data_IF_772277017783
#
_entry.id   IF_772277017783
#
_cell.length_a   1.000
_cell.length_b   1.000
_cell.length_c   1.000
_cell.angle_alpha   90.00
_cell.angle_beta   90.00
_cell.angle_gamma   90.00
#
_symmetry.space_group_name_H-M   'P 1'
#
loop_
_entity.id
_entity.type
_entity.pdbx_description
1 polymer ?
#
# COMPACT_ATOMS: atom_id res chain seq x y z
N UNK A 1 53.13 -79.96 66.29
CA UNK A 1 53.32 -80.93 66.56
C UNK A 1 52.77 -82.03 65.01
N UNK A 2 52.19 -81.36 64.17
CA UNK A 2 51.36 -81.72 62.71
C UNK A 2 53.05 -82.07 62.14
N UNK A 3 53.50 -81.39 61.68
CA UNK A 3 54.75 -81.05 60.72
C UNK A 3 55.88 -81.93 61.46
N UNK A 4 56.12 -82.52 62.34
CA UNK A 4 56.96 -83.27 63.01
C UNK A 4 56.04 -84.91 62.66
N UNK A 5 54.98 -85.15 62.44
CA UNK A 5 54.41 -86.76 61.98
C UNK A 5 54.76 -86.34 60.33
N UNK A 6 54.77 -85.48 59.73
CA UNK A 6 54.87 -85.43 58.00
C UNK A 6 55.77 -84.85 58.12
N UNK A 7 57.24 -85.38 58.51
CA UNK A 7 58.61 -85.34 58.32
C UNK A 7 58.61 -86.11 56.77
N UNK A 8 58.42 -87.70 57.16
CA UNK A 8 58.27 -88.56 56.13
C UNK A 8 57.79 -88.15 54.38
N UNK A 9 56.83 -87.24 54.71
CA UNK A 9 55.90 -87.31 53.98
C UNK A 9 56.67 -85.83 53.00
N UNK A 10 56.99 -84.60 53.21
CA UNK A 10 58.15 -83.40 52.89
C UNK A 10 59.52 -83.83 52.93
N UNK A 11 59.74 -84.52 52.03
CA UNK A 11 61.21 -84.56 51.76
C UNK A 11 61.95 -86.21 52.31
N UNK A 12 61.14 -87.34 52.97
CA UNK A 12 61.30 -88.48 52.69
C UNK A 12 61.06 -89.29 51.98
N UNK A 13 60.95 -90.91 52.22
CA UNK A 13 60.76 -91.90 51.81
C UNK A 13 59.80 -92.35 51.70
N UNK A 14 58.51 -91.60 51.70
CA UNK A 14 57.29 -92.11 51.25
C UNK A 14 56.79 -91.43 49.84
N UNK A 15 55.43 -91.95 48.93
CA UNK A 15 54.91 -91.18 47.94
C UNK A 15 54.04 -90.33 48.48
N UNK A 16 54.09 -89.34 48.38
CA UNK A 16 53.14 -88.15 49.11
C UNK A 16 52.29 -87.64 47.88
N UNK A 17 51.02 -87.55 47.93
CA UNK A 17 50.18 -86.19 47.47
C UNK A 17 49.09 -85.34 48.22
N UNK A 18 49.04 -83.74 47.59
CA UNK A 18 48.24 -83.25 48.24
C UNK A 18 47.43 -82.37 47.09
N UNK A 19 46.21 -82.29 48.41
CA UNK A 19 44.69 -81.86 47.96
C UNK A 19 44.89 -80.57 48.21
N UNK A 20 44.61 -79.59 47.11
CA UNK A 20 44.38 -78.49 47.60
C UNK A 20 42.93 -77.87 47.23
N UNK A 21 41.87 -77.74 48.09
CA UNK A 21 40.64 -76.84 47.85
C UNK A 21 39.96 -75.69 48.23
N UNK A 22 39.58 -75.21 46.86
CA UNK A 22 39.26 -74.11 46.42
C UNK A 22 38.06 -73.61 46.19
N UNK A 23 37.84 -72.14 46.51
CA UNK A 23 36.20 -71.83 46.14
C UNK A 23 36.38 -71.15 44.95
N UNK A 24 35.31 -71.46 43.94
CA UNK A 24 35.45 -70.39 42.34
C UNK A 24 35.02 -68.79 42.92
N UNK A 25 34.20 -68.93 44.18
CA UNK A 25 33.39 -67.54 44.39
C UNK A 25 34.57 -66.30 44.49
N UNK A 26 33.98 -65.57 43.29
CA UNK A 26 35.46 -64.11 43.63
C UNK A 26 35.80 -63.10 44.86
N UNK A 27 34.51 -63.69 46.02
CA UNK A 27 34.84 -63.30 47.32
C UNK A 27 35.82 -63.86 47.77
N UNK A 28 36.25 -65.37 47.51
CA UNK A 28 37.23 -65.88 47.91
C UNK A 28 38.84 -65.97 47.23
N UNK A 29 38.92 -64.91 46.19
CA UNK A 29 40.25 -65.06 45.31
C UNK A 29 41.36 -64.87 45.59
N UNK A 30 41.52 -64.24 47.02
CA UNK A 30 42.69 -63.89 47.34
C UNK A 30 43.07 -65.48 48.80
N UNK A 31 42.16 -65.78 48.86
CA UNK A 31 42.15 -67.07 49.83
C UNK A 31 42.71 -68.47 49.12
N UNK A 32 42.21 -68.18 47.44
CA UNK A 32 42.14 -69.27 46.28
C UNK A 32 43.79 -69.11 45.88
N UNK A 33 44.23 -67.82 45.51
CA UNK A 33 45.51 -67.28 45.27
C UNK A 33 46.84 -67.83 46.41
N UNK A 34 46.17 -67.69 47.66
CA UNK A 34 47.26 -68.54 48.86
C UNK A 34 47.26 -69.74 48.59
N UNK A 35 46.33 -70.25 48.81
CA UNK A 35 46.01 -72.14 49.00
C UNK A 35 46.91 -72.27 47.14
N UNK A 36 46.64 -71.73 46.35
CA UNK A 36 47.67 -71.96 45.31
C UNK A 36 49.01 -71.65 44.86
N UNK A 37 49.44 -71.23 45.73
CA UNK A 37 50.90 -70.90 45.64
C UNK A 37 51.34 -71.52 46.87
N UNK A 38 50.99 -72.13 48.18
CA UNK A 38 51.47 -73.06 48.60
C UNK A 38 51.29 -74.86 47.87
N UNK A 39 50.26 -74.96 47.17
CA UNK A 39 50.58 -76.32 46.42
C UNK A 39 51.36 -76.12 45.31
N UNK A 40 51.41 -74.81 44.27
CA UNK A 40 52.71 -74.12 43.68
C UNK A 40 54.17 -75.24 44.11
N UNK A 41 54.22 -74.47 45.60
CA UNK A 41 55.84 -74.74 46.16
C UNK A 41 55.97 -76.22 46.65
N UNK A 42 54.54 -77.06 47.60
CA UNK A 42 54.53 -78.05 47.61
C UNK A 42 54.86 -79.16 46.31
N UNK A 43 54.49 -79.14 44.95
CA UNK A 43 54.52 -79.59 43.87
C UNK A 43 56.09 -80.06 43.85
N UNK A 44 57.47 -78.84 43.96
CA UNK A 44 58.48 -78.56 43.88
C UNK A 44 58.97 -79.80 45.24
N UNK A 45 58.70 -80.08 45.95
CA UNK A 45 59.14 -81.25 47.07
C UNK A 45 59.34 -82.70 46.25
N UNK A 46 60.50 -82.88 46.32
CA UNK A 46 61.32 -84.32 45.77
C UNK A 46 61.40 -85.30 47.00
N UNK A 47 60.50 -86.48 46.90
CA UNK A 47 61.04 -87.47 47.66
C UNK A 47 61.25 -88.58 46.82
N UNK A 48 62.19 -89.45 48.02
CA UNK A 48 63.01 -90.78 47.33
C UNK A 48 61.91 -91.84 47.86
N UNK A 49 60.81 -92.21 47.00
CA UNK A 49 60.33 -93.68 47.36
C UNK A 49 60.97 -95.01 46.95
N UNK A 50 61.37 -95.48 48.23
CA UNK A 50 62.34 -97.00 48.32
C UNK A 50 60.91 -98.03 48.70
N UNK A 51 61.03 -99.22 48.09
CA UNK A 51 60.53 -100.08 48.32
C UNK A 51 61.11 -101.03 49.33
N UNK A 52 60.36 -101.25 50.22
CA UNK A 52 60.95 -101.42 51.67
C UNK A 52 60.96 -103.43 51.53
N UNK A 53 61.57 -103.87 50.38
CA UNK A 53 61.76 -105.25 50.24
C UNK A 53 62.65 -106.05 51.13
N UNK A 54 62.65 -107.04 51.64
CA UNK A 54 62.68 -108.16 52.73
C UNK A 54 63.45 -109.41 51.73
N UNK A 55 64.32 -108.64 50.80
CA UNK A 55 65.29 -110.24 50.45
C UNK A 55 65.75 -111.58 51.36
N UNK A 56 64.72 -112.15 51.30
CA UNK A 56 65.39 -113.40 51.66
C UNK A 56 66.56 -114.24 51.29
N UNK A 57 67.40 -114.54 52.05
CA UNK A 57 68.83 -115.13 51.33
C UNK A 57 68.76 -116.70 50.66
N UNK A 58 67.96 -116.71 50.78
CA UNK A 58 67.74 -118.26 49.92
C UNK A 58 67.36 -118.25 48.50
N UNK A 59 66.74 -117.16 48.28
CA UNK A 59 66.30 -116.84 46.16
C UNK A 59 68.20 -116.65 45.74
N UNK A 60 69.10 -115.90 46.52
CA UNK A 60 70.45 -115.52 45.95
C UNK A 60 71.11 -117.14 45.63
N UNK A 61 70.93 -117.79 46.58
CA UNK A 61 71.77 -119.07 46.38
C UNK A 61 71.20 -120.06 45.16
N UNK A 62 70.19 -119.73 44.68
CA UNK A 62 69.76 -120.58 43.96
C UNK A 62 69.99 -120.08 41.86
N UNK A 63 70.17 -119.20 42.45
CA UNK A 63 70.47 -118.25 41.18
C UNK A 63 72.12 -118.87 40.94
N UNK A 64 72.95 -118.65 41.89
CA UNK A 64 74.43 -118.98 42.05
C UNK A 64 74.44 -120.63 41.24
N UNK A 65 73.76 -121.61 42.02
CA UNK A 65 73.59 -122.89 41.94
C UNK A 65 73.30 -123.04 40.51
N UNK A 66 72.72 -122.42 39.90
CA UNK A 66 72.37 -122.56 38.07
C UNK A 66 73.56 -122.21 36.92
N UNK A 67 74.38 -121.25 37.68
CA UNK A 67 74.96 -120.28 36.61
C UNK A 67 76.12 -121.30 36.67
N UNK A 68 76.69 -122.32 37.22
CA UNK A 68 78.05 -123.25 37.92
C UNK A 68 77.89 -124.35 37.04
N UNK A 69 76.48 -124.49 36.65
CA UNK A 69 76.21 -125.83 35.75
C UNK A 69 76.85 -125.95 34.49
N UNK A 70 75.60 -124.70 33.98
CA UNK A 70 76.20 -124.41 32.52
C UNK A 70 77.32 -124.10 32.38
N UNK A 71 78.58 -123.39 32.86
CA UNK A 71 80.05 -123.66 32.72
C UNK A 71 80.57 -124.54 32.89
N UNK A 72 80.23 -125.25 33.59
CA UNK A 72 80.80 -126.99 33.62
C UNK A 72 80.52 -127.47 32.04
N UNK A 73 79.65 -127.51 31.75
CA UNK A 73 79.04 -128.45 30.32
C UNK A 73 79.89 -127.80 29.06
N UNK A 74 80.13 -126.54 29.37
CA UNK A 74 80.95 -125.54 28.05
C UNK A 74 82.18 -125.75 28.27
N UNK A 75 82.80 -126.06 29.43
CA UNK A 75 84.01 -126.45 29.47
C UNK A 75 84.43 -127.78 29.53
N UNK A 76 83.62 -128.66 30.02
CA UNK A 76 83.88 -130.18 29.15
C UNK A 76 84.15 -130.07 27.54
N UNK A 77 83.05 -129.61 26.63
CA UNK A 77 82.94 -129.60 25.65
C UNK A 77 84.18 -128.78 24.85
N UNK A 78 85.00 -128.04 25.38
CA UNK A 78 86.23 -127.11 25.18
C UNK A 78 87.16 -127.87 25.33
N UNK A 79 87.08 -129.08 26.56
CA UNK A 79 88.73 -129.97 26.46
C UNK A 79 89.00 -131.14 25.23
N UNK A 80 87.88 -131.62 24.35
CA UNK A 80 88.07 -132.59 23.64
C UNK A 80 88.52 -132.29 22.35
N UNK A 81 88.73 -130.85 22.12
CA UNK A 81 89.88 -130.65 21.02
C UNK A 81 89.64 -131.58 19.71
N UNK A 82 89.10 -131.15 18.66
CA UNK A 82 89.20 -130.87 17.22
C UNK A 82 88.03 -130.07 16.28
N UNK A 83 88.12 -129.28 15.99
CA UNK A 83 87.00 -128.84 14.72
C UNK A 83 85.68 -128.41 15.15
N UNK A 84 84.93 -127.65 14.45
CA UNK A 84 83.56 -126.71 14.47
C UNK A 84 82.87 -127.92 14.72
N UNK A 85 82.38 -128.55 15.70
CA UNK A 85 81.65 -129.43 15.74
C UNK A 85 80.67 -129.21 17.10
N UNK A 86 79.14 -127.94 16.02
CA UNK A 86 78.27 -128.22 16.79
C UNK A 86 77.65 -129.62 16.81
N UNK A 87 76.94 -129.72 17.54
CA UNK A 87 76.47 -131.28 17.24
C UNK A 87 75.12 -130.92 16.29
N UNK A 88 74.43 -131.72 16.06
CA UNK A 88 73.23 -132.17 14.86
C UNK A 88 71.86 -131.08 15.69
N UNK A 89 71.95 -131.02 16.64
CA UNK A 89 70.85 -130.39 17.59
C UNK A 89 71.33 -129.28 17.64
N UNK A 90 72.32 -128.42 17.99
CA UNK A 90 72.80 -127.19 17.57
C UNK A 90 72.95 -126.72 16.26
N UNK A 91 73.21 -127.45 15.02
CA UNK A 91 72.76 -127.10 13.82
C UNK A 91 71.56 -126.80 13.52
N UNK A 92 70.37 -127.87 13.83
CA UNK A 92 69.05 -127.72 13.21
C UNK A 92 68.45 -126.46 14.36
N UNK A 93 69.37 -126.25 15.70
CA UNK A 93 68.41 -124.99 16.37
C UNK A 93 68.88 -124.01 15.83
N UNK A 94 69.89 -123.78 15.26
CA UNK A 94 70.92 -122.43 14.21
C UNK A 94 70.02 -122.46 13.34
N UNK A 95 69.57 -123.47 12.43
CA UNK A 95 69.26 -123.42 10.88
C UNK A 95 67.47 -122.74 11.20
N UNK A 96 67.11 -123.41 12.58
CA UNK A 96 65.43 -123.25 13.02
C UNK A 96 65.70 -121.46 13.23
N UNK A 97 66.43 -121.24 14.29
CA UNK A 97 67.08 -119.68 14.48
C UNK A 97 66.95 -118.54 13.49
N UNK A 98 67.59 -119.16 12.13
CA UNK A 98 67.86 -118.44 10.94
C UNK A 98 66.32 -118.81 10.14
N UNK A 99 65.79 -119.30 10.31
CA UNK A 99 64.12 -118.98 9.70
C UNK A 99 63.40 -118.56 10.19
N UNK A 100 63.37 -118.21 11.50
CA UNK A 100 62.48 -117.39 12.60
C UNK A 100 62.82 -116.27 12.42
N UNK A 101 64.68 -115.49 12.25
CA UNK A 101 64.88 -114.75 11.87
C UNK A 101 64.32 -114.20 10.42
N UNK A 102 64.40 -114.90 9.01
CA UNK A 102 63.91 -114.75 7.91
C UNK A 102 62.68 -113.98 8.14
N UNK A 103 61.46 -115.06 8.42
CA UNK A 103 60.01 -114.38 8.72
C UNK A 103 60.69 -113.28 9.94
N UNK A 104 60.43 -112.91 10.92
CA UNK A 104 60.56 -111.98 11.36
C UNK A 104 61.00 -110.56 10.61
N UNK A 105 62.52 -110.55 9.96
CA UNK A 105 62.61 -109.70 8.70
C UNK A 105 61.49 -109.52 7.46
N UNK A 106 60.47 -110.72 6.95
CA UNK A 106 59.47 -110.44 6.36
C UNK A 106 57.92 -109.75 6.97
N UNK A 107 58.30 -110.04 7.98
CA UNK A 107 57.02 -109.18 8.81
C UNK A 107 57.16 -107.89 9.38
N UNK A 108 58.79 -107.53 9.43
CA UNK A 108 59.08 -106.42 9.41
C UNK A 108 59.06 -105.17 8.63
N UNK A 109 59.32 -106.23 7.18
CA UNK A 109 59.34 -105.50 6.12
C UNK A 109 57.58 -105.23 5.67
N UNK A 110 57.07 -105.86 5.49
CA UNK A 110 55.83 -105.70 5.47
C UNK A 110 54.86 -104.96 6.51
N UNK A 111 55.72 -104.53 7.71
CA UNK A 111 54.69 -103.19 8.45
C UNK A 111 55.84 -101.94 7.72
N UNK A 112 56.99 -102.28 7.82
CA UNK A 112 57.51 -100.70 6.88
C UNK A 112 56.91 -100.64 5.84
N UNK A 113 56.51 -101.29 4.69
CA UNK A 113 55.20 -100.56 3.47
C UNK A 113 54.08 -100.27 3.64
N UNK A 114 53.36 -101.28 4.68
CA UNK A 114 52.09 -100.77 5.31
C UNK A 114 52.56 -99.23 6.18
N UNK A 115 53.08 -98.79 7.22
CA UNK A 115 53.80 -97.43 7.44
C UNK A 115 54.07 -95.97 6.56
N UNK A 116 54.65 -96.99 5.64
CA UNK A 116 54.85 -96.21 4.19
C UNK A 116 53.91 -95.20 3.54
N UNK A 117 53.31 -96.58 3.09
CA UNK A 117 51.50 -95.97 2.62
C UNK A 117 50.90 -95.56 3.44
N UNK A 118 50.90 -95.55 4.84
CA UNK A 118 50.02 -94.08 6.01
C UNK A 118 50.72 -93.00 6.00
N UNK A 119 52.29 -92.98 5.97
CA UNK A 119 53.38 -91.87 6.37
C UNK A 119 52.71 -91.12 4.84
N UNK A 120 52.51 -91.53 3.41
CA UNK A 120 52.20 -90.91 2.65
C UNK A 120 50.87 -90.50 2.55
N UNK A 121 50.19 -90.70 2.34
CA UNK A 121 48.59 -90.61 2.60
C UNK A 121 48.39 -89.50 3.79
N UNK A 122 49.05 -89.46 4.85
CA UNK A 122 49.14 -88.42 6.01
C UNK A 122 49.50 -87.21 4.76
N UNK A 123 50.74 -87.28 4.33
CA UNK A 123 51.63 -86.40 3.95
C UNK A 123 50.76 -85.62 3.10
N UNK A 124 49.55 -86.06 1.98
CA UNK A 124 49.23 -86.14 0.68
C UNK A 124 48.17 -85.41 1.57
N UNK A 125 47.53 -85.71 2.56
CA UNK A 125 46.35 -84.98 2.99
C UNK A 125 46.80 -83.69 3.60
N UNK A 126 47.77 -83.63 4.46
CA UNK A 126 48.48 -82.19 5.24
C UNK A 126 48.70 -81.36 4.00
N UNK A 127 49.25 -81.60 2.83
CA UNK A 127 49.60 -80.73 1.98
C UNK A 127 48.18 -80.12 0.90
N UNK A 128 47.23 -80.82 0.84
CA UNK A 128 45.93 -80.59 0.60
C UNK A 128 45.44 -79.22 1.78
N UNK A 129 45.13 -79.77 3.13
CA UNK A 129 44.91 -79.05 3.96
C UNK A 129 45.36 -77.63 3.71
N UNK A 130 47.06 -77.76 4.01
CA UNK A 130 47.75 -76.58 3.64
C UNK A 130 47.44 -75.31 3.08
N UNK A 131 47.24 -76.14 1.57
CA UNK A 131 46.81 -75.36 0.78
C UNK A 131 45.74 -74.86 0.94
N UNK A 132 44.44 -75.80 1.21
CA UNK A 132 43.10 -75.00 1.97
C UNK A 132 43.38 -73.91 2.82
N UNK A 133 44.22 -74.12 3.76
CA UNK A 133 43.82 -72.81 4.71
C UNK A 133 44.77 -71.31 4.51
N UNK A 134 45.81 -71.72 3.07
CA UNK A 134 46.25 -70.57 2.40
C UNK A 134 45.59 -70.17 1.68
N UNK A 135 44.54 -70.89 0.88
CA UNK A 135 43.70 -70.33 -0.35
C UNK A 135 42.39 -69.65 0.76
N UNK A 136 41.72 -69.76 1.87
CA UNK A 136 40.83 -69.65 2.65
C UNK A 136 41.62 -67.99 3.42
N UNK A 137 42.72 -67.93 3.44
CA UNK A 137 43.22 -67.07 4.46
C UNK A 137 43.78 -65.51 3.29
N UNK A 138 43.83 -65.97 1.82
CA UNK A 138 43.94 -64.84 0.85
C UNK A 138 42.40 -64.34 0.75
N UNK A 139 41.74 -65.27 0.62
CA UNK A 139 39.82 -65.00 0.30
C UNK A 139 39.90 -64.13 1.49
N UNK A 140 40.17 -64.27 2.91
CA UNK A 140 40.13 -63.62 4.03
C UNK A 140 40.39 -62.29 3.96
N UNK A 141 41.57 -61.74 3.48
CA UNK A 141 42.14 -60.97 3.35
C UNK A 141 41.67 -60.13 2.07
N UNK A 142 41.25 -60.79 1.24
CA UNK A 142 40.64 -59.84 -0.36
C UNK A 142 39.27 -59.34 0.51
N UNK A 143 38.53 -60.63 1.10
CA UNK A 143 37.01 -60.18 1.93
C UNK A 143 37.47 -59.00 2.56
N UNK A 144 37.72 -58.52 3.89
CA UNK A 144 38.58 -58.09 4.26
C UNK A 144 38.49 -56.32 4.37
N UNK A 145 39.58 -56.48 3.00
CA UNK A 145 39.63 -55.35 2.15
C UNK A 145 38.70 -54.47 1.41
N UNK A 146 38.01 -55.48 0.66
CA UNK A 146 36.40 -55.42 0.05
C UNK A 146 35.61 -54.32 1.07
N UNK A 147 35.76 -54.89 2.30
CA UNK A 147 34.68 -54.84 3.53
C UNK A 147 35.25 -53.36 4.12
N UNK A 148 36.51 -53.17 3.70
CA UNK A 148 36.94 -52.03 4.03
C UNK A 148 36.56 -50.71 3.21
N UNK A 149 36.97 -51.15 2.04
CA UNK A 149 36.68 -50.10 0.93
C UNK A 149 34.92 -49.93 0.79
N UNK A 150 34.01 -50.64 0.64
CA UNK A 150 32.71 -50.87 1.38
C UNK A 150 32.10 -49.76 2.04
N UNK A 151 32.81 -50.00 3.49
CA UNK A 151 32.60 -49.14 4.07
C UNK A 151 32.98 -47.33 4.14
N UNK A 152 34.27 -47.43 3.76
CA UNK A 152 34.29 -45.62 3.29
C UNK A 152 33.38 -45.39 2.08
N UNK A 153 33.13 -45.91 1.18
CA UNK A 153 32.19 -45.44 0.23
C UNK A 153 30.51 -45.18 0.36
N UNK A 154 30.26 -46.09 1.93
CA UNK A 154 29.02 -46.01 2.35
C UNK A 154 28.93 -44.82 3.26
N UNK A 155 30.58 -44.42 3.93
CA UNK A 155 30.48 -43.30 4.42
C UNK A 155 30.55 -42.03 3.84
N UNK A 156 31.06 -41.94 3.31
CA UNK A 156 31.33 -41.01 1.59
C UNK A 156 29.79 -40.74 1.07
N UNK A 157 29.45 -41.95 1.23
CA UNK A 157 27.87 -41.26 0.17
C UNK A 157 26.93 -40.39 1.45
N UNK A 158 26.90 -41.16 2.68
CA UNK A 158 25.85 -40.65 3.97
C UNK A 158 26.25 -39.25 3.99
N UNK A 159 27.85 -38.94 3.69
CA UNK A 159 28.07 -37.25 4.24
C UNK A 159 27.60 -36.66 2.75
N UNK A 160 27.86 -37.21 1.52
CA UNK A 160 26.86 -36.30 0.51
C UNK A 160 25.22 -36.37 0.34
N UNK A 161 24.42 -37.46 1.14
CA UNK A 161 23.38 -37.47 1.18
C UNK A 161 23.53 -36.52 1.95
N UNK A 162 23.73 -36.00 3.20
CA UNK A 162 23.17 -35.29 3.94
C UNK A 162 23.83 -34.24 3.33
N UNK A 163 24.78 -33.61 3.11
CA UNK A 163 24.85 -32.19 2.29
C UNK A 163 23.67 -32.00 1.18
N UNK A 164 23.28 -32.81 0.60
CA UNK A 164 22.13 -32.94 -0.53
C UNK A 164 20.86 -32.36 0.22
N UNK A 165 20.64 -33.33 1.01
CA UNK A 165 19.28 -32.90 2.37
C UNK A 165 19.79 -31.36 2.56
N UNK A 166 20.44 -30.87 3.01
CA UNK A 166 20.75 -29.70 3.54
C UNK A 166 20.78 -28.93 2.11
N UNK A 167 20.95 -28.85 1.06
CA UNK A 167 21.02 -27.84 -0.06
C UNK A 167 19.56 -27.99 -0.31
N UNK A 168 18.86 -29.32 -0.77
CA UNK A 168 17.32 -28.99 -0.66
C UNK A 168 16.64 -28.10 0.21
N UNK A 169 16.83 -28.39 1.90
CA UNK A 169 16.21 -28.04 2.69
C UNK A 169 16.25 -26.14 2.33
N UNK A 170 17.23 -25.58 1.90
CA UNK A 170 17.54 -24.48 1.74
C UNK A 170 17.12 -23.70 0.54
N UNK A 171 16.71 -24.71 -0.43
CA UNK A 171 16.68 -24.42 -1.96
C UNK A 171 14.56 -24.06 -2.27
N UNK A 172 14.00 -25.27 -0.95
CA UNK A 172 12.89 -25.84 -0.80
C UNK A 172 12.20 -24.12 0.07
N UNK A 173 13.02 -23.78 0.76
CA UNK A 173 13.38 -22.20 2.27
C UNK A 173 13.00 -20.67 1.07
N UNK A 174 13.84 -20.91 0.30
CA UNK A 174 14.27 -19.91 -1.49
C UNK A 174 13.44 -19.48 -1.85
N UNK A 175 12.78 -21.00 -2.20
CA UNK A 175 11.66 -20.84 -3.21
C UNK A 175 10.19 -20.51 -2.04
N UNK A 176 10.02 -21.16 -0.94
CA UNK A 176 8.71 -20.68 -0.57
C UNK A 176 8.78 -18.91 -0.47
N UNK A 177 10.04 -18.30 0.11
CA UNK A 177 10.35 -17.16 -0.18
C UNK A 177 9.80 -16.29 -1.63
N UNK A 178 10.91 -16.87 -2.26
CA UNK A 178 10.55 -16.53 -3.87
C UNK A 178 8.85 -16.23 -4.29
N UNK A 179 8.44 -17.54 -4.04
CA UNK A 179 6.96 -17.42 -4.28
C UNK A 179 6.06 -16.72 -3.37
N UNK A 180 6.39 -16.39 -2.50
CA UNK A 180 5.18 -15.30 -1.61
C UNK A 180 5.76 -13.93 -1.75
N UNK A 181 6.70 -13.79 -2.73
CA UNK A 181 6.58 -12.55 -2.83
C UNK A 181 6.43 -12.38 -4.11
N UNK A 182 6.32 -13.41 -5.13
CA UNK A 182 5.76 -13.24 -6.24
C UNK A 182 4.20 -13.58 -6.25
N UNK A 183 3.39 -13.81 -5.58
CA UNK A 183 2.08 -13.79 -4.89
C UNK A 183 1.80 -12.50 -4.51
N UNK A 184 2.42 -11.96 -3.28
CA UNK A 184 2.24 -10.63 -3.33
C UNK A 184 2.54 -9.35 -4.49
N UNK A 185 3.83 -9.72 -5.44
CA UNK A 185 4.08 -8.79 -6.67
C UNK A 185 2.53 -8.92 -7.52
N UNK A 186 1.69 -10.12 -7.43
CA UNK A 186 0.87 -10.39 -8.49
C UNK A 186 -0.39 -9.65 -7.86
N UNK A 187 -0.71 -10.23 -6.86
CA UNK A 187 -2.32 -9.59 -6.27
C UNK A 187 -1.80 -7.74 -6.02
N UNK A 188 -0.68 -7.04 -5.70
CA UNK A 188 -0.58 -5.98 -6.05
C UNK A 188 -1.03 -5.27 -7.38
N UNK A 189 0.07 -6.03 -8.47
CA UNK A 189 -0.79 -5.84 -9.80
C UNK A 189 -1.72 -5.85 -10.11
N UNK A 190 -2.77 -6.84 -9.76
CA UNK A 190 -3.88 -7.11 -10.00
C UNK A 190 -5.04 -6.04 -9.55
N UNK A 191 -4.66 -5.63 -8.40
CA UNK A 191 -5.16 -4.75 -7.17
C UNK A 191 -5.07 -3.12 -8.02
N UNK A 192 -3.92 -2.74 -8.81
CA UNK A 192 -3.58 -1.18 -9.19
C UNK A 192 -3.50 -1.47 -10.59
N UNK A 193 -3.91 -2.71 -11.80
CA UNK A 193 -4.52 -2.86 -12.84
C UNK A 193 -6.26 -2.93 -12.58
N UNK A 194 -7.03 -3.46 -11.65
CA UNK A 194 -8.08 -2.65 -11.67
C UNK A 194 -8.51 -1.03 -10.86
N UNK A 195 -7.68 -0.55 -10.15
CA UNK A 195 -7.70 0.37 -9.77
C UNK A 195 -7.87 1.75 -11.25
N UNK A 196 -6.88 1.26 -11.43
CA UNK A 196 -6.35 1.74 -13.33
C UNK A 196 -7.67 1.24 -14.10
N UNK A 197 -8.12 0.57 -14.29
CA UNK A 197 -9.21 0.54 -15.19
C UNK A 197 -10.73 1.52 -14.75
N UNK A 198 -10.88 1.11 -13.18
CA UNK A 198 -11.53 1.71 -12.34
C UNK A 198 -11.39 3.33 -12.88
N UNK A 199 -10.22 3.83 -12.51
CA UNK A 199 -10.16 5.53 -13.25
C UNK A 199 -10.10 5.40 -14.60
N UNK A 200 -9.87 5.00 -15.65
CA UNK A 200 -10.27 5.20 -16.70
C UNK A 200 -12.06 5.21 -17.48
N UNK A 201 -13.09 4.00 -16.39
CA UNK A 201 -13.92 4.11 -16.59
C UNK A 201 -14.55 5.39 -16.15
N UNK A 202 -13.97 5.87 -14.79
CA UNK A 202 -14.58 7.11 -14.65
C UNK A 202 -14.23 8.50 -15.46
N UNK A 203 -12.88 8.38 -15.85
CA UNK A 203 -13.10 9.29 -16.93
C UNK A 203 -13.93 9.26 -18.01
N UNK A 204 -13.54 8.30 -19.04
CA UNK A 204 -14.26 8.01 -19.94
C UNK A 204 -16.12 8.55 -19.62
N UNK A 205 -16.40 7.81 -18.27
CA UNK A 205 -17.87 9.22 -17.72
C UNK A 205 -17.64 10.68 -17.62
N UNK A 206 -16.74 10.72 -17.02
CA UNK A 206 -16.60 12.28 -17.20
C UNK A 206 -16.91 12.87 -18.58
N UNK A 207 -15.75 12.31 -19.63
CA UNK A 207 -15.80 12.64 -20.97
C UNK A 207 -16.98 12.93 -21.82
N UNK A 208 -17.95 11.80 -21.22
CA UNK A 208 -19.11 11.60 -21.65
C UNK A 208 -19.99 12.89 -21.13
N UNK A 209 -19.86 13.54 -20.10
CA UNK A 209 -20.59 14.16 -19.23
C UNK A 209 -20.62 15.63 -19.91
N UNK A 210 -19.04 16.11 -20.05
CA UNK A 210 -18.49 17.39 -20.56
C UNK A 210 -18.94 17.52 -22.29
N UNK A 211 -18.68 16.09 -22.74
CA UNK A 211 -19.51 16.17 -24.39
C UNK A 211 -21.42 16.39 -23.94
N UNK A 212 -21.61 15.83 -23.12
CA UNK A 212 -23.54 16.02 -23.30
C UNK A 212 -23.46 18.30 -22.95
N UNK A 213 -22.91 18.35 -21.72
CA UNK A 213 -22.89 19.63 -21.32
C UNK A 213 -22.85 20.59 -22.68
N UNK A 214 -21.11 20.19 -22.89
CA UNK A 214 -20.97 21.52 -24.60
C UNK A 214 -21.96 21.33 -25.06
N UNK A 215 -22.71 19.88 -25.83
CA UNK A 215 -24.24 20.35 -26.36
C UNK A 215 -24.99 20.78 -25.78
N UNK A 216 -25.49 20.96 -24.59
CA UNK A 216 -26.77 21.28 -23.99
C UNK A 216 -26.34 23.08 -24.12
N UNK A 217 -24.92 23.34 -23.84
CA UNK A 217 -24.44 25.18 -23.76
C UNK A 217 -24.33 25.37 -24.83
N UNK A 218 -24.15 24.70 -26.55
CA UNK A 218 -23.94 25.15 -27.63
C UNK A 218 -25.70 25.38 -28.42
N UNK A 219 -26.32 24.43 -27.77
CA UNK A 219 -27.87 24.67 -27.97
C UNK A 219 -28.86 25.60 -27.73
N UNK A 220 -28.67 25.72 -25.90
CA UNK A 220 -29.10 26.94 -25.07
C UNK A 220 -28.14 27.87 -25.63
N UNK A 221 -27.20 28.44 -26.16
CA UNK A 221 -26.98 29.38 -26.84
C UNK A 221 -27.22 30.24 -28.28
N UNK A 222 -27.58 28.82 -28.93
CA UNK A 222 -28.46 28.96 -30.03
C UNK A 222 -30.00 29.10 -30.23
N UNK A 223 -30.56 28.62 -29.03
CA UNK A 223 -32.34 29.15 -28.59
C UNK A 223 -31.92 30.61 -27.83
N UNK A 224 -30.83 31.28 -27.51
CA UNK A 224 -31.06 32.41 -26.95
C UNK A 224 -30.15 33.35 -27.78
N UNK A 225 -29.76 33.17 -28.82
CA UNK A 225 -29.25 33.87 -29.92
C UNK A 225 -31.08 33.96 -30.99
N UNK A 226 -31.19 32.94 -31.26
CA UNK A 226 -32.77 33.21 -31.95
C UNK A 226 -34.07 34.00 -31.27
N UNK A 227 -33.92 33.69 -29.77
CA UNK A 227 -34.84 34.61 -28.90
C UNK A 227 -34.45 36.27 -29.15
N UNK A 228 -32.89 36.55 -28.94
CA UNK A 228 -32.41 37.78 -29.03
C UNK A 228 -32.81 38.70 -30.34
N UNK A 229 -32.41 37.84 -31.52
CA UNK A 229 -32.79 37.87 -32.90
C UNK A 229 -34.06 38.66 -33.32
N UNK A 230 -35.25 37.44 -32.73
CA UNK A 230 -36.35 37.70 -32.81
C UNK A 230 -37.00 39.08 -31.91
N UNK A 231 -36.41 39.25 -30.90
CA UNK A 231 -36.62 40.74 -29.80
C UNK A 231 -35.82 42.03 -30.71
N UNK A 232 -34.72 41.93 -31.63
CA UNK A 232 -34.06 42.94 -32.20
C UNK A 232 -34.80 43.38 -33.15
N UNK A 233 -35.47 42.22 -34.00
CA UNK A 233 -36.87 42.81 -35.32
C UNK A 233 -37.62 43.10 -34.89
N UNK A 234 -37.98 42.73 -33.65
CA UNK A 234 -39.21 43.32 -33.09
C UNK A 234 -39.06 44.92 -32.33
N UNK A 235 -38.28 45.01 -31.88
CA UNK A 235 -37.96 46.45 -31.57
C UNK A 235 -37.71 47.20 -32.62
N UNK A 236 -36.75 46.84 -33.79
CA UNK A 236 -36.93 47.24 -35.10
C UNK A 236 -38.10 47.46 -35.64
N UNK A 237 -38.60 46.56 -35.80
CA UNK A 237 -40.32 46.74 -36.71
C UNK A 237 -41.28 47.73 -35.71
N UNK A 238 -40.99 47.80 -34.26
CA UNK A 238 -41.98 48.53 -33.70
C UNK A 238 -41.36 50.30 -33.63
N UNK A 239 -39.72 50.50 -33.47
CA UNK A 239 -39.12 51.60 -34.20
C UNK A 239 -39.52 52.02 -35.60
N UNK A 240 -39.76 51.44 -36.70
CA UNK A 240 -40.10 51.77 -37.63
C UNK A 240 -41.66 52.20 -37.71
N UNK A 241 -42.25 51.62 -37.04
CA UNK A 241 -43.84 51.76 -36.92
C UNK A 241 -43.77 53.30 -36.17
N UNK A 242 -43.15 53.36 -34.80
CA UNK A 242 -43.41 54.47 -33.79
C UNK A 242 -42.94 55.83 -35.31
N UNK A 243 -41.98 55.69 -36.11
CA UNK A 243 -40.94 56.69 -36.72
C UNK A 243 -41.82 57.10 -37.88
N UNK A 244 -43.01 55.90 -38.50
CA UNK A 244 -44.19 56.10 -39.83
C UNK A 244 -45.50 56.74 -39.10
N UNK A 245 -45.70 56.64 -37.55
CA UNK A 245 -46.89 57.29 -36.94
C UNK A 245 -45.96 59.12 -36.26
N UNK A 246 -44.65 59.06 -35.83
CA UNK A 246 -44.33 60.18 -35.68
C UNK A 246 -44.70 61.11 -37.55
N UNK A 247 -43.80 60.61 -38.01
CA UNK A 247 -43.96 61.59 -39.48
C UNK A 247 -45.26 62.13 -39.68
N UNK A 248 -46.22 60.91 -39.74
CA UNK A 248 -47.64 61.14 -39.91
C UNK A 248 -48.15 62.19 -39.20
N UNK A 249 -47.70 62.14 -37.88
CA UNK A 249 -48.23 63.52 -36.98
C UNK A 249 -47.90 64.68 -37.10
N UNK A 250 -46.07 64.87 -37.43
CA UNK A 250 -45.64 65.90 -38.26
C UNK A 250 -45.90 66.66 -39.40
N UNK A 251 -46.43 65.55 -40.32
CA UNK A 251 -47.18 66.26 -41.38
C UNK A 251 -48.62 66.70 -41.51
N UNK A 252 -49.55 65.90 -40.20
CA UNK A 252 -50.78 66.21 -40.14
C UNK A 252 -50.34 67.89 -39.01
N UNK A 253 -49.87 68.03 -38.48
CA UNK A 253 -49.66 69.52 -37.59
C UNK A 253 -48.66 70.16 -38.64
N UNK A 254 -48.24 69.69 -39.59
CA UNK A 254 -47.63 71.02 -40.71
C UNK A 254 -48.64 71.19 -41.56
N UNK A 255 -49.50 70.42 -41.97
CA UNK A 255 -50.66 70.57 -42.78
C UNK A 255 -51.86 71.27 -41.91
N UNK A 256 -52.15 71.58 -40.62
CA UNK A 256 -52.97 72.08 -39.57
C UNK A 256 -52.15 73.80 -39.65
N UNK A 257 -51.16 73.31 -39.97
CA UNK A 257 -50.28 74.94 -39.36
C UNK A 257 -50.20 75.76 -40.33
N UNK A 258 -49.97 75.33 -41.84
CA UNK A 258 -50.37 75.73 -42.97
C UNK A 258 -51.58 76.65 -43.10
N UNK A 259 -52.60 75.49 -43.18
CA UNK A 259 -53.90 75.70 -43.24
C UNK A 259 -54.28 77.22 -41.86
N UNK A 260 -54.01 76.60 -40.96
CA UNK A 260 -54.23 77.97 -39.75
C UNK A 260 -53.38 78.99 -40.02
N UNK A 261 -52.37 79.27 -40.33
CA UNK A 261 -51.45 80.56 -41.26
C UNK A 261 -52.24 80.94 -42.27
N UNK A 262 -52.79 79.77 -43.67
CA UNK A 262 -53.42 80.77 -44.47
C UNK A 262 -54.54 81.05 -44.46
N UNK A 263 -55.28 81.01 -43.21
CA UNK A 263 -56.62 81.34 -42.61
C UNK A 263 -56.08 82.57 -41.56
N UNK A 264 -55.23 83.06 -41.55
CA UNK A 264 -54.92 83.99 -40.16
C UNK A 264 -54.26 84.78 -41.09
N UNK A 265 -53.53 84.84 -42.38
CA UNK A 265 -53.26 85.86 -43.35
C UNK A 265 -54.64 86.41 -44.24
N UNK A 266 -55.47 85.40 -44.52
CA UNK A 266 -56.45 85.44 -45.01
C UNK A 266 -57.58 86.65 -44.09
N UNK A 267 -57.65 85.95 -42.57
CA UNK A 267 -58.40 87.04 -41.52
C UNK A 267 -57.57 88.71 -41.52
N UNK A 268 -56.30 89.01 -41.67
CA UNK A 268 -55.40 89.97 -41.66
C UNK A 268 -55.44 90.55 -42.76
N UNK A 269 -55.86 90.11 -44.22
CA UNK A 269 -56.40 90.87 -45.18
C UNK A 269 -57.60 91.21 -45.33
N UNK A 270 -59.03 90.69 -44.71
CA UNK A 270 -59.95 91.03 -44.21
C UNK A 270 -60.16 92.05 -43.55
N UNK A 271 -59.16 91.93 -42.45
CA UNK A 271 -59.08 93.56 -40.95
C UNK A 271 -58.53 94.23 -41.56
N UNK A 272 -57.51 94.26 -42.45
CA UNK A 272 -56.66 95.49 -42.99
C UNK A 272 -57.46 96.31 -44.25
N UNK A 273 -58.60 95.50 -44.74
CA UNK A 273 -59.01 95.87 -45.92
C UNK A 273 -60.45 96.34 -45.04
N UNK A 274 -61.04 95.87 -43.92
CA UNK A 274 -62.23 96.44 -42.91
C UNK A 274 -61.71 97.71 -42.39
N UNK A 275 -60.68 97.69 -42.29
CA UNK A 275 -59.68 99.08 -41.23
C UNK A 275 -59.30 100.00 -42.43
N UNK A 276 -58.89 99.70 -43.66
CA UNK A 276 -58.94 100.40 -44.95
C UNK A 276 -60.22 101.77 -45.28
N UNK A 277 -61.47 100.11 -44.93
CA UNK A 277 -62.96 100.77 -45.34
C UNK A 277 -63.10 102.22 -44.28
N UNK A 278 -63.12 101.62 -42.89
CA UNK A 278 -63.09 102.36 -41.76
C UNK A 278 -62.64 103.68 -41.89
N UNK A 279 -61.11 104.25 -42.00
CA UNK A 279 -60.39 104.97 -42.25
C UNK A 279 -60.84 106.10 -43.26
N UNK A 280 -61.50 104.96 -44.40
CA UNK A 280 -62.02 106.11 -45.27
C UNK A 280 -63.22 106.24 -45.18
N UNK A 281 -64.12 105.74 -44.24
CA UNK A 281 -65.29 105.95 -43.29
C UNK A 281 -65.47 107.70 -42.65
N UNK A 282 -64.30 107.39 -41.93
CA UNK A 282 -64.14 108.18 -40.77
C UNK A 282 -63.72 109.46 -41.29
N UNK A 283 -62.59 109.43 -42.33
CA UNK A 283 -61.63 110.41 -43.41
C UNK A 283 -63.20 111.41 -43.74
N UNK A 284 -64.59 110.74 -44.83
CA UNK A 284 -65.33 111.29 -45.38
C UNK A 284 -66.19 111.77 -44.01
N UNK A 285 -66.81 111.33 -43.07
CA UNK A 285 -67.22 112.26 -41.76
C UNK A 285 -66.69 113.45 -41.45
N UNK A 286 -65.05 112.61 -40.70
CA UNK A 286 -64.45 113.95 -40.36
C UNK A 286 -64.63 115.14 -41.65
N UNK A 287 -64.83 115.00 -42.55
CA UNK A 287 -64.52 115.97 -43.94
C UNK A 287 -66.26 117.03 -43.92
N UNK A 288 -67.40 116.27 -43.26
CA UNK A 288 -68.90 116.46 -43.64
C UNK A 288 -69.27 117.22 -42.01
N UNK A 289 -68.08 117.20 -41.07
CA UNK A 289 -68.29 117.51 -39.81
C UNK A 289 -67.79 118.74 -39.76
N UNK A 290 -65.97 119.23 -40.85
CA UNK A 290 -65.73 120.15 -40.87
C UNK A 290 -66.88 121.40 -41.98
N UNK A 291 -67.02 120.48 -42.82
CA UNK A 291 -67.95 121.56 -43.72
C UNK A 291 -69.31 122.21 -42.43
N UNK A 292 -69.98 121.26 -41.85
CA UNK A 292 -70.71 121.70 -40.91
C UNK A 292 -69.94 123.01 -39.94
N UNK A 293 -68.96 122.87 -39.37
CA UNK A 293 -68.51 123.66 -38.39
C UNK A 293 -67.98 124.99 -39.47
N UNK A 294 -67.56 124.68 -40.60
CA UNK A 294 -67.54 125.96 -41.12
C UNK A 294 -69.01 126.86 -41.40
N UNK A 295 -70.07 126.23 -41.61
CA UNK A 295 -71.00 126.84 -41.83
C UNK A 295 -71.61 127.41 -40.63
N UNK A 296 -71.40 127.06 -39.49
CA UNK A 296 -71.72 127.36 -38.39
C UNK A 296 -70.48 128.68 -37.65
N UNK A 297 -69.48 128.86 -37.60
CA UNK A 297 -68.62 130.26 -37.93
C UNK A 297 -69.42 130.80 -38.79
N UNK A 298 -69.57 130.87 -40.07
CA UNK A 298 -69.87 131.94 -40.52
C UNK A 298 -71.57 132.50 -39.96
N UNK A 299 -72.00 132.08 -39.27
CA UNK A 299 -73.59 132.11 -38.59
C UNK A 299 -73.11 133.03 -37.42
N UNK A 300 -72.17 132.44 -36.66
CA UNK A 300 -71.30 133.61 -35.80
C UNK A 300 -71.07 134.97 -35.89
N UNK A 301 -70.09 135.00 -37.14
CA UNK A 301 -70.04 136.53 -37.92
C UNK A 301 -71.09 137.26 -37.32
N UNK A 302 -72.62 137.35 -38.26
CA UNK A 302 -73.57 137.63 -38.56
C UNK A 302 -74.38 137.56 -37.29
N UNK A 303 -74.66 137.32 -36.38
CA UNK A 303 -75.27 137.31 -34.80
C UNK A 303 -74.25 138.41 -33.68
N UNK A 304 -72.51 138.53 -34.18
CA UNK A 304 -71.80 139.95 -33.97
C UNK A 304 -72.34 140.89 -34.27
N UNK A 305 -72.90 141.37 -35.26
CA UNK A 305 -72.82 142.52 -36.30
C UNK A 305 -73.90 143.31 -35.42
N UNK A 306 -75.37 142.14 -35.40
CA UNK A 306 -76.30 142.80 -34.65
C UNK A 306 -76.61 143.39 -33.79
N UNK A 307 -75.77 142.42 -32.74
CA UNK A 307 -75.99 142.84 -31.74
C UNK A 307 -74.91 144.21 -30.89
N UNK A 308 -74.49 144.66 -31.88
CA UNK A 308 -73.46 146.05 -32.04
C UNK A 308 -74.64 147.17 -31.99
N UNK A 309 -76.04 146.83 -33.17
CA UNK A 309 -76.64 147.99 -33.34
C UNK A 309 -77.48 148.30 -32.18
N UNK A 310 -77.72 147.45 -31.66
CA UNK A 310 -78.98 147.33 -30.55
C UNK A 310 -78.01 147.84 -29.00
N UNK A 311 -76.76 148.39 -29.20
CA UNK A 311 -75.92 148.75 -28.25
C UNK A 311 -76.34 150.48 -28.22
N UNK A 312 -76.10 150.98 -29.77
CA UNK A 312 -76.04 152.32 -29.41
C UNK A 312 -77.57 152.73 -29.66
N UNK A 313 -79.06 151.64 -30.17
CA UNK A 313 -80.04 152.55 -29.85
C UNK A 313 -80.12 153.17 -28.36
N UNK A 314 -79.92 151.53 -27.51
CA UNK A 314 -80.09 151.78 -26.43
C UNK A 314 -79.33 152.92 -25.68
N UNK A 315 -78.80 153.39 -25.88
CA UNK A 315 -77.37 154.71 -25.17
C UNK A 315 -78.46 155.86 -25.54
N UNK A 316 -78.94 155.51 -26.68
CA UNK A 316 -80.03 157.26 -27.21
C UNK A 316 -81.06 157.31 -26.07
N UNK A 317 -81.32 155.85 -25.95
CA UNK A 317 -83.01 156.31 -25.20
C UNK A 317 -82.91 156.60 -23.21
N UNK A 318 -81.45 156.25 -23.01
CA UNK A 318 -81.67 156.55 -21.51
C UNK A 318 -81.32 157.51 -21.16
N UNK A 319 -80.65 158.71 -22.09
CA UNK A 319 -80.56 160.32 -21.75
C UNK A 319 -81.53 160.97 -22.25
N UNK A 320 -82.78 160.45 -22.57
CA UNK A 320 -83.79 161.17 -23.00
C UNK A 320 -84.92 161.02 -21.86
N UNK A 321 -84.54 159.99 -20.90
CA UNK A 321 -85.41 159.72 -19.81
C UNK A 321 -84.97 160.54 -18.75
N UNK A 322 -83.83 161.03 -18.51
CA UNK A 322 -83.22 161.33 -17.17
C UNK A 322 -83.45 163.14 -17.55
N UNK A 323 -83.85 163.26 -18.24
CA UNK A 323 -83.88 165.16 -18.37
C UNK A 323 -85.34 165.58 -18.02
N UNK A 324 -86.15 164.77 -18.14
CA UNK A 324 -87.76 165.01 -17.61
C UNK A 324 -88.09 165.33 -16.41
N UNK A 325 -87.32 164.29 -14.87
CA UNK A 325 -87.90 164.08 -14.06
C UNK A 325 -87.41 165.43 -13.01
N UNK A 326 -86.52 166.05 -13.55
CA UNK A 326 -85.51 166.95 -13.30
C UNK A 326 -86.64 167.64 -12.19
N UNK A 327 -87.78 168.71 -12.97
CA UNK A 327 -88.79 169.90 -12.43
C UNK A 327 -89.73 169.04 -11.09
N UNK A 328 -90.16 168.11 -11.24
CA UNK A 328 -90.69 167.61 -10.68
C UNK A 328 -90.50 167.47 -9.58
N UNK A 329 -88.95 167.35 -9.11
CA UNK A 329 -88.70 166.75 -7.72
C UNK A 329 -88.14 167.80 -7.34
N UNK A 330 -88.01 169.50 -7.38
CA UNK A 330 -88.00 170.40 -6.67
C UNK A 330 -89.32 170.82 -6.21
N UNK A 331 -90.78 170.66 -6.71
CA UNK A 331 -91.96 170.59 -6.41
C UNK A 331 -92.37 170.11 -5.05
N UNK A 332 -91.33 168.46 -5.10
CA UNK A 332 -92.01 167.86 -3.95
C UNK A 332 -91.19 168.39 -2.57
N UNK A 333 -89.93 168.83 -3.07
CA UNK A 333 -89.46 169.59 -1.71
C UNK A 333 -89.82 170.56 -1.29
N UNK A 334 -90.42 171.41 -2.03
CA UNK A 334 -90.93 173.02 -1.61
C UNK A 334 -92.10 172.61 -0.67
N UNK A 335 -93.27 171.77 -0.96
CA UNK A 335 -94.22 171.69 -0.26
C UNK A 335 -93.60 170.90 1.07
N UNK A 336 -93.01 169.71 1.28
CA UNK A 336 -92.28 168.73 2.53
C UNK A 336 -91.96 170.62 3.12
N UNK A 337 -91.14 171.12 2.77
CA UNK A 337 -90.38 172.13 3.95
C UNK A 337 -91.26 173.26 4.50
N UNK A 338 -93.33 173.25 3.55
CA UNK A 338 -94.05 173.78 4.59
C UNK A 338 -94.84 173.06 5.38
N UNK A 339 -95.02 171.87 5.03
CA UNK A 339 -95.63 170.66 6.16
C UNK A 339 -94.46 170.62 7.60
N UNK A 340 -93.86 170.72 7.91
CA UNK A 340 -92.85 170.90 8.84
C UNK A 340 -92.86 172.17 9.52
N UNK A 341 -93.69 173.13 8.77
CA UNK A 341 -93.46 174.59 9.66
C UNK A 341 -95.08 174.43 10.27
N UNK A 342 -95.79 173.98 9.89
CA UNK A 342 -97.20 173.77 9.91
C UNK A 342 -97.55 172.49 11.34
N UNK A 343 -96.93 171.55 10.94
CA UNK A 343 -96.75 170.22 11.86
C UNK A 343 -96.33 171.08 13.15
N UNK A 344 -95.60 171.73 13.55
CA UNK A 344 -94.72 172.29 14.58
C UNK A 344 -95.57 173.57 15.37
N UNK A 345 -96.91 174.14 14.77
CA UNK A 345 -97.65 174.91 15.29
C UNK A 345 -99.09 174.58 15.72
N UNK A 346 -99.18 172.93 15.40
CA UNK A 346 -100.71 172.24 16.34
C UNK A 346 -100.62 170.93 17.43
N UNK A 347 -99.41 170.76 17.40
CA UNK A 347 -99.21 169.63 18.60
C UNK A 347 -98.57 170.50 19.66
N UNK A 348 -99.10 172.17 19.88
CA UNK A 348 -99.04 172.81 20.96
C UNK A 348 -100.18 173.22 21.76
N UNK A 349 -100.95 173.20 21.41
CA UNK A 349 -102.69 173.07 21.54
C UNK A 349 -103.61 172.06 21.99
N UNK A 350 -103.02 170.99 22.03
CA UNK A 350 -104.13 169.46 23.11
C UNK A 350 -102.56 168.48 23.63
N UNK A 351 -102.01 168.50 24.69
CA UNK A 351 -102.95 169.38 26.03
C UNK A 351 -102.05 169.07 27.04
N UNK A 352 -102.31 169.67 28.41
CA UNK A 352 -103.08 170.94 28.86
C UNK A 352 -104.53 170.62 28.53
N UNK A 353 -105.45 170.02 29.34
CA UNK A 353 -105.50 169.30 30.69
C UNK A 353 -104.00 169.14 31.11
#
# INVERSE_FOLDING_TARGET
KLTRILQDSLGGRTKTSIIATVSPASINLEETLSTLEYAHRAKNIMNKPEVNQKLTKKALIKEYTEEIERLKQDLAASREKNGVYMSLENYEALNGKLTVQEEQIAEYIDKINVMEEEVKRITELFTVSKNELEQCKTDLEIKEKKLEETQKDLHETKVHLAEEEYVVSVLENTEQKLHGTASKLLSTVEETTKDVSGLHAKLDRKKAVDQHNAVVQDTFAGQMNVLFNKIQDSVSENSLKQQQVLTSYTNFIGDLLSTSSSATDSLASLVSTSLASVKGLVSAEVSQVLEKIARHENMSLGCKAELLGLIEEHTSGLGRALNSLTPMVNFVLELNCQFQSIMKKYSAVADKV
#
